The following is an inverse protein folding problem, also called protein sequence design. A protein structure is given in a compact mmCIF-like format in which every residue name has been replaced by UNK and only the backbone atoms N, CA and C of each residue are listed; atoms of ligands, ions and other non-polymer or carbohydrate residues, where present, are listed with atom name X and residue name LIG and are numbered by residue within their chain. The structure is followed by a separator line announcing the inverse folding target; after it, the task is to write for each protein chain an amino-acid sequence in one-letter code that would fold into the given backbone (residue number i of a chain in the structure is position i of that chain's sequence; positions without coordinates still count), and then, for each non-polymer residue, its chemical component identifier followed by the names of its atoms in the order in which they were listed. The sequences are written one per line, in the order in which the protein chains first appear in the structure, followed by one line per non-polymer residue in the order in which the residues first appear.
data_IF_388738085418
#
_entry.id   IF_388738085418
#
_cell.length_a   1.000
_cell.length_b   1.000
_cell.length_c   1.000
_cell.angle_alpha   90.00
_cell.angle_beta   90.00
_cell.angle_gamma   90.00
#
_symmetry.space_group_name_H-M   'P 1'
#
loop_
_entity.id
_entity.type
_entity.pdbx_description
1 polymer ?
#
# COMPACT_ATOMS: atom_id res chain seq x y z
N UNK A 1 -2.44 30.21 57.38
CA UNK A 1 -2.46 30.07 55.70
C UNK A 1 -1.63 29.44 54.80
N UNK A 2 -0.58 29.29 55.73
CA UNK A 2 0.05 28.05 54.95
C UNK A 2 0.08 26.41 54.79
N UNK A 3 -0.82 26.37 55.61
CA UNK A 3 -0.71 24.91 55.62
C UNK A 3 -2.00 24.52 54.60
N UNK A 4 -2.93 25.95 54.71
CA UNK A 4 -4.17 25.48 53.63
C UNK A 4 -3.88 25.02 52.30
N UNK A 5 -2.77 26.24 51.61
CA UNK A 5 -1.88 25.58 50.59
C UNK A 5 -1.06 24.65 49.87
N UNK A 6 -0.79 24.06 51.35
CA UNK A 6 0.09 22.60 50.60
C UNK A 6 -1.08 21.42 50.84
N UNK A 7 -1.94 21.69 51.58
CA UNK A 7 -2.92 20.67 51.07
C UNK A 7 -3.72 20.52 49.85
N UNK A 8 -4.13 21.68 49.23
CA UNK A 8 -4.83 21.85 47.86
C UNK A 8 -3.52 22.00 46.76
N UNK A 9 -2.47 21.88 47.00
CA UNK A 9 -1.03 21.43 45.78
C UNK A 9 -0.93 19.44 46.25
N UNK A 10 -1.36 19.09 47.05
CA UNK A 10 -1.16 17.77 47.26
C UNK A 10 -2.77 16.65 46.24
N UNK A 11 -3.62 17.60 46.74
CA UNK A 11 -4.89 17.28 46.18
C UNK A 11 -5.43 17.54 44.88
N UNK A 12 -4.28 18.50 44.27
CA UNK A 12 -4.66 18.74 42.95
C UNK A 12 -3.16 17.99 42.30
N UNK A 13 -2.19 17.83 42.79
CA UNK A 13 -0.66 16.70 41.81
C UNK A 13 -1.66 15.65 41.81
N UNK A 14 -2.10 14.85 42.92
CA UNK A 14 -2.93 13.49 42.80
C UNK A 14 -3.77 13.11 41.58
N UNK A 15 -4.71 13.80 41.84
CA UNK A 15 -5.80 14.17 40.33
C UNK A 15 -5.08 14.21 39.51
N UNK A 16 -4.22 15.01 39.29
CA UNK A 16 -3.71 14.67 37.40
C UNK A 16 -2.98 13.63 37.52
N UNK A 17 -2.22 13.23 38.14
CA UNK A 17 -1.33 12.06 37.90
C UNK A 17 -2.30 10.47 37.71
N UNK A 18 -2.99 10.66 38.66
CA UNK A 18 -3.94 9.50 38.40
C UNK A 18 -5.04 9.45 37.25
N UNK A 19 -5.40 10.64 36.65
CA UNK A 19 -6.36 10.35 35.43
C UNK A 19 -5.55 10.27 34.20
N UNK A 20 -4.19 10.39 34.07
CA UNK A 20 -3.32 9.76 33.21
C UNK A 20 -2.53 8.94 33.20
N UNK A 21 -2.31 8.31 34.23
CA UNK A 21 -2.19 6.43 34.41
C UNK A 21 -3.15 6.02 34.10
N UNK A 22 -4.39 6.23 34.69
CA UNK A 22 -5.60 5.66 34.23
C UNK A 22 -5.80 5.72 32.78
N UNK A 23 -5.82 6.41 31.69
CA UNK A 23 -6.09 6.63 30.70
C UNK A 23 -5.16 5.70 29.56
N UNK A 24 -3.82 6.08 29.89
CA UNK A 24 -2.24 4.83 30.01
C UNK A 24 -2.59 3.36 29.70
N UNK A 25 -3.22 3.06 31.27
CA UNK A 25 -3.50 1.50 31.46
C UNK A 25 -4.55 1.00 31.14
N UNK A 26 -5.70 2.21 30.05
CA UNK A 26 -6.65 1.52 29.61
C UNK A 26 -6.56 1.32 28.21
N UNK A 27 -5.23 2.26 27.81
CA UNK A 27 -4.87 2.42 26.02
C UNK A 27 -4.21 1.07 25.97
N UNK A 28 -2.89 0.73 26.89
CA UNK A 28 -2.05 -0.67 26.92
C UNK A 28 -3.14 -1.52 26.95
N UNK A 29 -3.75 -1.80 28.07
CA UNK A 29 -4.90 -2.93 28.05
C UNK A 29 -6.08 -3.21 26.57
N UNK A 30 -5.72 -2.37 26.15
CA UNK A 30 -6.55 -2.28 24.96
C UNK A 30 -5.58 -2.63 23.50
N UNK A 31 -4.31 -2.47 23.68
CA UNK A 31 -3.45 -2.92 22.27
C UNK A 31 -2.97 -4.20 22.75
N UNK A 32 -2.95 -4.36 24.37
CA UNK A 32 -2.17 -6.04 24.64
C UNK A 32 -3.46 -7.07 24.20
N UNK A 33 -4.83 -6.50 24.45
CA UNK A 33 -5.65 -7.47 23.90
C UNK A 33 -5.91 -7.22 21.97
N UNK A 34 -6.00 -6.29 21.98
CA UNK A 34 -5.73 -6.37 20.20
C UNK A 34 -4.43 -7.37 19.66
N UNK A 35 -3.71 -7.21 20.30
CA UNK A 35 -2.48 -8.30 20.15
C UNK A 35 -2.57 -9.51 20.16
N UNK A 36 -3.12 -9.57 21.65
CA UNK A 36 -3.04 -11.21 21.98
C UNK A 36 -4.53 -11.81 21.13
N UNK A 37 -5.56 -11.30 20.76
CA UNK A 37 -6.28 -11.67 19.87
C UNK A 37 -5.77 -11.76 18.41
N UNK A 38 -5.13 -10.92 17.93
CA UNK A 38 -4.26 -11.15 16.56
C UNK A 38 -3.34 -12.27 16.61
N UNK A 39 -2.60 -12.61 17.77
CA UNK A 39 -1.72 -13.72 17.99
C UNK A 39 -2.31 -15.01 18.10
N UNK A 40 -3.33 -15.07 18.76
CA UNK A 40 -4.54 -16.20 18.74
C UNK A 40 -5.13 -16.48 17.04
N UNK A 41 -4.97 -15.56 16.32
CA UNK A 41 -5.88 -15.55 15.34
C UNK A 41 -5.57 -14.88 13.78
N UNK A 42 -4.07 -15.50 13.53
CA UNK A 42 -3.23 -14.79 13.07
C UNK A 42 -3.87 -14.92 11.19
N UNK A 43 -4.40 -15.71 11.33
CA UNK A 43 -5.35 -16.15 10.05
C UNK A 43 -6.23 -14.81 9.53
N UNK A 44 -6.92 -14.15 10.70
CA UNK A 44 -7.76 -12.96 10.62
C UNK A 44 -6.90 -11.53 10.38
N UNK A 45 -5.51 -11.64 10.73
CA UNK A 45 -4.82 -10.55 10.30
C UNK A 45 -4.15 -10.39 8.88
N UNK A 46 -4.12 -11.71 8.43
CA UNK A 46 -3.53 -11.92 6.94
C UNK A 46 -5.22 -11.52 6.22
N UNK A 47 -6.30 -12.07 6.29
CA UNK A 47 -7.30 -12.10 5.70
C UNK A 47 -7.69 -10.61 5.58
N UNK A 48 -7.60 -9.58 6.82
CA UNK A 48 -7.86 -8.00 6.79
C UNK A 48 -6.84 -7.52 6.05
N UNK A 49 -5.52 -8.04 5.89
CA UNK A 49 -4.59 -7.27 5.07
C UNK A 49 -4.93 -7.61 3.35
N UNK A 50 -4.88 -8.68 3.21
CA UNK A 50 -5.71 -9.52 2.05
C UNK A 50 -7.26 -8.55 1.57
N UNK A 51 -8.21 -8.42 2.39
CA UNK A 51 -9.24 -6.95 1.94
C UNK A 51 -8.99 -5.98 2.20
N UNK A 52 -8.28 -5.55 2.86
CA UNK A 52 -7.46 -3.71 2.87
C UNK A 52 -7.19 -4.03 1.51
N UNK A 53 -6.09 -4.68 1.19
CA UNK A 53 -5.00 -4.21 -0.15
C UNK A 53 -6.47 -4.60 -1.42
N UNK A 54 -7.36 -5.68 -1.34
CA UNK A 54 -8.20 -5.50 -1.92
C UNK A 54 -9.13 -4.85 -2.73
N UNK A 55 -9.72 -4.06 -1.64
CA UNK A 55 -10.86 -2.76 -1.23
C UNK A 55 -10.09 -1.68 -1.80
N UNK A 56 -8.62 -1.88 -1.38
CA UNK A 56 -8.02 -0.36 -1.66
C UNK A 56 -7.96 0.11 -3.79
N UNK A 57 -7.63 -1.29 -3.89
CA UNK A 57 -7.52 -1.43 -5.61
C UNK A 57 -8.97 -1.07 -6.33
N UNK A 58 -9.98 -1.56 -5.61
CA UNK A 58 -11.43 -1.07 -6.26
C UNK A 58 -12.00 0.28 -6.52
N UNK A 59 -12.31 0.76 -7.22
CA UNK A 59 -12.38 2.59 -7.72
C UNK A 59 -13.13 2.70 -7.06
N UNK A 60 -13.42 3.84 -6.21
CA UNK A 60 -14.26 4.89 -5.50
C UNK A 60 -14.25 3.85 -4.25
N UNK A 61 -14.26 2.40 -3.75
CA UNK A 61 -14.00 2.05 -2.24
C UNK A 61 -12.67 2.17 -1.88
N UNK A 62 -11.76 2.23 -2.75
CA UNK A 62 -10.41 2.49 -2.17
C UNK A 62 -10.33 4.26 -2.26
N UNK A 63 -10.88 4.83 -2.33
CA UNK A 63 -10.57 6.19 -2.03
C UNK A 63 -11.16 6.75 -0.64
N UNK A 64 -12.23 5.79 0.12
CA UNK A 64 -12.47 6.09 1.05
C UNK A 64 -11.75 4.91 2.42
N UNK A 65 -11.44 3.93 2.23
CA UNK A 65 -11.05 2.60 2.67
C UNK A 65 -9.13 3.40 2.53
N UNK A 66 -8.86 3.40 4.04
CA UNK A 66 -7.33 3.40 3.94
C UNK A 66 -6.43 2.64 4.56
N UNK A 67 -6.28 1.71 3.47
CA UNK A 67 -5.80 0.18 3.29
C UNK A 67 -4.77 0.26 3.87
N UNK A 68 -3.60 1.27 2.96
CA UNK A 68 -2.90 1.51 3.10
C UNK A 68 -1.98 1.40 4.70
N UNK A 69 -2.83 2.20 5.23
CA UNK A 69 -2.66 2.56 6.84
C UNK A 69 -2.93 1.20 7.69
N UNK A 70 -3.97 0.27 7.10
CA UNK A 70 -4.32 -1.06 8.18
C UNK A 70 -2.99 -1.57 7.38
N UNK A 71 -2.43 -1.50 6.18
CA UNK A 71 -1.32 -2.60 6.06
C UNK A 71 -0.03 -1.88 7.10
N UNK A 72 -0.19 -1.01 7.18
CA UNK A 72 1.40 -0.51 7.93
C UNK A 72 0.86 -0.66 9.41
N UNK A 73 -0.09 -0.50 9.89
CA UNK A 73 -0.37 -0.92 10.90
C UNK A 73 -0.38 -2.24 11.60
N UNK A 74 -1.07 -3.26 10.91
CA UNK A 74 -0.35 -4.52 10.79
C UNK A 74 0.44 -5.31 10.94
N UNK A 75 1.19 -4.43 9.94
CA UNK A 75 2.96 -4.81 9.83
C UNK A 75 4.04 -4.97 11.23
N UNK A 76 3.19 -3.72 11.76
CA UNK A 76 4.15 -3.45 13.09
C UNK A 76 4.17 -4.19 14.27
N UNK A 77 3.24 -5.30 14.04
CA UNK A 77 3.25 -6.50 14.44
C UNK A 77 4.27 -8.01 14.33
N UNK A 78 4.51 -7.52 12.78
CA UNK A 78 5.55 -8.79 12.70
C UNK A 78 7.10 -9.19 13.48
N UNK A 79 7.73 -7.64 13.83
CA UNK A 79 8.70 -7.63 14.63
C UNK A 79 8.88 -8.28 15.90
N UNK A 80 7.33 -7.99 16.68
CA UNK A 80 7.17 -9.12 17.50
C UNK A 80 7.06 -10.64 17.55
N UNK A 81 7.06 -11.28 16.35
CA UNK A 81 6.52 -12.41 15.99
C UNK A 81 5.04 -13.08 15.79
N UNK A 82 4.80 -11.92 15.76
CA UNK A 82 2.40 -12.41 15.64
C UNK A 82 2.63 -12.64 14.84
N UNK A 83 3.11 -11.91 13.44
CA UNK A 83 2.86 -12.09 12.03
C UNK A 83 4.03 -12.76 11.56
N UNK A 84 4.14 -13.16 10.28
CA UNK A 84 5.07 -13.95 9.35
C UNK A 84 5.11 -12.57 8.33
N UNK A 85 6.32 -12.54 8.03
CA UNK A 85 6.40 -10.87 6.70
C UNK A 85 6.34 -11.87 5.96
N UNK A 86 6.46 -12.39 5.33
CA UNK A 86 6.35 -13.56 3.73
C UNK A 86 4.29 -13.93 4.21
N UNK A 87 3.82 -14.00 4.74
CA UNK A 87 2.49 -14.35 5.02
C UNK A 87 1.72 -12.71 4.72
N UNK A 88 2.38 -11.87 5.08
CA UNK A 88 1.83 -10.47 5.12
C UNK A 88 1.63 -10.01 4.18
N UNK A 89 3.34 -9.97 3.01
CA UNK A 89 3.89 -9.51 1.84
C UNK A 89 2.17 -10.52 0.93
N UNK A 90 2.76 -11.41 1.15
CA UNK A 90 1.80 -12.56 0.35
C UNK A 90 0.45 -12.38 0.18
N UNK A 91 -0.33 -11.95 1.28
CA UNK A 91 -1.75 -11.71 1.79
C UNK A 91 -1.87 -9.72 0.82
N UNK A 92 -1.31 -9.06 1.39
CA UNK A 92 -1.53 -8.26 0.76
C UNK A 92 -1.10 -7.47 -1.12
N UNK A 93 -0.67 -8.84 -1.49
CA UNK A 93 0.09 -8.95 -2.93
C UNK A 93 -0.97 -9.52 -3.58
N UNK A 94 -1.94 -10.57 -2.93
CA UNK A 94 -2.79 -11.72 -3.36
C UNK A 94 -4.05 -9.99 -3.72
N UNK A 95 -4.26 -9.84 -2.49
CA UNK A 95 -5.09 -8.95 -2.42
C UNK A 95 -5.10 -7.66 -3.27
N UNK A 96 -3.96 -7.17 -3.84
CA UNK A 96 -4.10 -5.71 -4.59
C UNK A 96 -3.95 -6.57 -6.08
N UNK A 97 -3.17 -8.27 -6.49
CA UNK A 97 -3.41 -8.78 -7.59
C UNK A 97 -5.08 -8.79 -7.89
N UNK A 98 -5.73 -9.96 -6.90
CA UNK A 98 -7.19 -9.75 -6.96
C UNK A 98 -8.09 -8.45 -7.38
N UNK A 99 -7.66 -7.08 -6.87
CA UNK A 99 -8.50 -5.73 -6.77
C UNK A 99 -7.96 -5.40 -8.24
N UNK A 100 -6.78 -5.26 -8.70
CA UNK A 100 -6.33 -4.49 -9.58
C UNK A 100 -7.17 -5.32 -10.73
N UNK A 101 -7.20 -6.70 -11.15
CA UNK A 101 -7.25 -7.47 -12.12
C UNK A 101 -8.69 -7.31 -11.98
N UNK A 102 -9.51 -7.58 -11.23
CA UNK A 102 -11.25 -7.63 -11.64
C UNK A 102 -11.51 -6.27 -11.57
N UNK A 103 -10.80 -4.74 -11.38
CA UNK A 103 -10.97 -3.65 -11.86
C UNK A 103 -10.76 -3.71 -13.26
N UNK A 104 -9.93 -3.91 -13.95
CA UNK A 104 -9.06 -4.14 -15.07
C UNK A 104 -9.97 -4.78 -16.36
N UNK A 105 -10.69 -6.40 -15.53
CA UNK A 105 -11.27 -6.99 -16.27
C UNK A 105 -13.04 -6.67 -16.74
N UNK A 106 -13.71 -5.64 -15.62
CA UNK A 106 -14.87 -4.93 -15.40
C UNK A 106 -14.52 -4.05 -16.64
N UNK A 107 -13.35 -3.13 -16.63
CA UNK A 107 -12.87 -2.20 -17.79
C UNK A 107 -12.75 -2.30 -19.28
N UNK A 108 -12.59 -3.57 -19.32
CA UNK A 108 -11.95 -4.27 -20.20
C UNK A 108 -13.42 -5.26 -21.30
N UNK A 109 -14.20 -5.87 -20.05
CA UNK A 109 -15.35 -6.27 -20.72
C UNK A 109 -16.55 -5.14 -21.05
N UNK A 110 -16.92 -3.76 -20.52
CA UNK A 110 -17.26 -2.95 -20.66
C UNK A 110 -17.24 -1.95 -21.10
N UNK A 111 -15.42 -1.71 -21.73
CA UNK A 111 -15.10 -0.84 -22.25
C UNK A 111 -15.58 0.74 -21.77
N UNK A 112 -15.15 2.15 -22.74
CA UNK A 112 -15.57 2.99 -22.36
C UNK A 112 -17.25 3.15 -21.89
N UNK A 113 -18.09 2.71 -21.56
CA UNK A 113 -18.97 2.63 -20.92
C UNK A 113 -19.24 2.63 -19.50
N UNK A 114 -18.35 1.80 -19.03
CA UNK A 114 -18.20 1.93 -17.51
C UNK A 114 -17.83 2.73 -16.65
N UNK A 115 -17.11 3.92 -17.96
CA UNK A 115 -16.10 5.35 -17.12
C UNK A 115 -17.58 6.42 -17.06
N UNK A 116 -18.66 6.05 -17.85
CA UNK A 116 -19.52 6.78 -17.91
C UNK A 116 -20.71 6.44 -16.71
N UNK A 117 -20.59 5.23 -16.59
CA UNK A 117 -21.43 4.43 -15.62
C UNK A 117 -21.18 4.85 -14.04
N UNK A 118 -22.14 4.54 -13.10
CA UNK A 118 -22.48 4.74 -12.04
C UNK A 118 -21.42 3.37 -11.25
N UNK A 119 -21.14 3.40 -10.59
CA UNK A 119 -20.41 4.41 -9.26
C UNK A 119 -19.30 5.39 -9.93
N UNK A 120 -18.38 4.88 -11.45
CA UNK A 120 -17.40 6.26 -11.77
C UNK A 120 -18.08 7.62 -12.17
N UNK A 121 -18.93 7.50 -12.98
CA UNK A 121 -19.56 8.69 -13.33
C UNK A 121 -19.68 9.48 -12.23
N UNK A 122 -19.66 9.33 -10.39
CA UNK A 122 -19.86 9.97 -9.53
C UNK A 122 -18.54 10.84 -9.20
N UNK A 123 -17.16 10.80 -9.96
CA UNK A 123 -16.12 11.09 -10.23
C UNK A 123 -14.96 11.40 -11.33
N UNK A 124 -15.82 12.49 -11.88
CA UNK A 124 -15.63 12.53 -13.14
C UNK A 124 -14.20 13.37 -13.77
N UNK A 125 -13.97 13.60 -12.47
CA UNK A 125 -12.36 14.32 -12.20
C UNK A 125 -11.95 13.35 -12.23
N UNK A 126 -11.69 12.74 -11.83
CA UNK A 126 -10.31 11.54 -11.41
C UNK A 126 -10.73 10.50 -12.69
N UNK A 127 -11.64 10.20 -12.95
CA UNK A 127 -11.50 9.62 -14.40
C UNK A 127 -11.18 10.49 -15.83
N UNK A 128 -11.03 10.85 -15.60
CA UNK A 128 -10.62 12.28 -17.13
C UNK A 128 -8.94 12.53 -16.53
N UNK A 129 -8.51 12.77 -15.09
CA UNK A 129 -7.41 12.17 -14.82
C UNK A 129 -6.46 11.06 -14.73
N UNK A 130 -7.31 9.83 -14.79
CA UNK A 130 -6.88 8.69 -15.36
C UNK A 130 -6.73 8.16 -16.75
N UNK A 131 -7.41 8.72 -17.63
CA UNK A 131 -7.64 8.51 -19.14
C UNK A 131 -6.62 9.33 -19.70
N UNK A 132 -5.94 10.56 -19.53
CA UNK A 132 -5.13 11.55 -19.72
C UNK A 132 -3.98 10.65 -18.93
N UNK A 133 -3.84 10.53 -18.08
CA UNK A 133 -2.75 10.05 -17.55
C UNK A 133 -1.98 8.43 -18.22
N UNK A 134 -3.18 7.70 -18.53
CA UNK A 134 -3.02 6.53 -19.55
C UNK A 134 -2.38 7.25 -20.29
N UNK A 135 -3.26 8.16 -21.47
CA UNK A 135 -2.67 8.60 -22.71
C UNK A 135 -1.51 9.14 -22.38
N UNK A 136 -0.75 9.57 -21.77
CA UNK A 136 0.61 10.16 -21.65
C UNK A 136 1.66 9.23 -21.53
N UNK A 137 1.42 7.82 -20.48
CA UNK A 137 2.10 6.92 -20.33
C UNK A 137 2.13 5.29 -20.91
N UNK A 138 0.86 5.61 -21.62
CA UNK A 138 0.33 4.11 -21.75
C UNK A 138 0.91 2.86 -21.24
N UNK A 139 1.79 1.98 -21.13
CA UNK A 139 1.78 0.64 -20.75
C UNK A 139 2.40 1.10 -19.17
N UNK A 140 3.09 2.10 -18.82
CA UNK A 140 3.73 2.88 -18.18
C UNK A 140 2.98 3.32 -17.03
N UNK A 141 1.64 3.52 -17.48
CA UNK A 141 0.43 4.34 -16.19
C UNK A 141 -0.06 3.41 -15.49
N UNK A 142 0.37 2.05 -15.54
CA UNK A 142 -0.34 0.99 -14.64
C UNK A 142 0.59 1.28 -13.21
N UNK A 143 1.72 1.07 -13.95
CA UNK A 143 2.92 1.20 -12.82
C UNK A 143 2.72 2.31 -12.09
N UNK A 144 3.21 2.92 -12.76
CA UNK A 144 3.55 4.60 -11.90
C UNK A 144 2.35 5.14 -11.25
N UNK A 145 1.06 4.66 -11.47
CA UNK A 145 -0.27 5.58 -10.97
C UNK A 145 -0.36 4.81 -9.31
N UNK A 146 0.46 3.48 -9.39
CA UNK A 146 0.30 2.78 -8.16
C UNK A 146 1.11 3.56 -7.05
N UNK A 147 1.71 4.69 -7.22
CA UNK A 147 2.74 6.03 -6.35
C UNK A 147 1.19 6.79 -6.23
N UNK A 148 0.48 7.45 -7.21
CA UNK A 148 -0.21 8.07 -7.27
C UNK A 148 -1.49 7.97 -6.71
N UNK A 149 -2.03 8.73 -5.40
CA UNK A 149 -2.96 8.24 -4.30
C UNK A 149 -4.55 8.40 -5.25
N UNK A 150 -4.69 9.32 -5.65
CA UNK A 150 -6.33 9.52 -6.37
C UNK A 150 -6.31 9.06 -7.91
N UNK A 151 -5.36 8.42 -8.61
CA UNK A 151 -5.83 7.76 -9.29
C UNK A 151 -5.50 6.33 -9.35
N UNK A 152 -4.50 5.65 -8.54
CA UNK A 152 -4.16 4.56 -8.70
C UNK A 152 -5.58 3.77 -8.88
N UNK A 153 -6.66 3.88 -7.95
CA UNK A 153 -7.18 2.60 -8.34
C UNK A 153 -8.36 2.72 -9.40
N UNK A 154 -8.40 3.50 -9.88
CA UNK A 154 -8.74 4.24 -11.67
C UNK A 154 -7.94 3.83 -12.62
N UNK A 155 -6.79 3.23 -12.78
CA UNK A 155 -6.40 3.27 -13.79
C UNK A 155 -6.29 1.75 -14.25
N UNK A 156 -5.99 0.74 -13.62
CA UNK A 156 -6.69 -0.62 -13.49
C UNK A 156 -7.89 -0.51 -14.73
N UNK A 157 -9.45 0.44 -14.22
CA UNK A 157 -10.32 0.07 -14.98
C UNK A 157 -10.37 0.78 -16.17
N UNK A 158 -9.51 2.29 -16.35
CA UNK A 158 -9.30 2.93 -17.22
C UNK A 158 -8.37 1.90 -18.19
N UNK A 159 -7.34 1.45 -18.19
CA UNK A 159 -7.24 0.39 -19.27
C UNK A 159 -7.34 -0.62 -19.61
N UNK A 160 -8.08 -1.39 -19.07
CA UNK A 160 -9.28 -2.28 -19.00
C UNK A 160 -10.26 -1.65 -20.01
N UNK A 161 -10.89 -0.18 -19.89
CA UNK A 161 -11.33 0.02 -21.05
C UNK A 161 -11.14 1.09 -22.10
N UNK A 162 -10.10 1.65 -22.13
CA UNK A 162 -9.26 1.75 -23.24
C UNK A 162 -8.78 0.74 -24.06
N UNK A 163 -8.83 -0.71 -23.92
CA UNK A 163 -8.61 -1.52 -24.57
C UNK A 163 -7.32 -2.07 -24.60
N UNK A 164 -6.58 -1.96 -23.23
CA UNK A 164 -5.31 -2.46 -22.99
C UNK A 164 -5.50 -3.88 -22.83
N UNK A 165 -4.31 -4.72 -24.14
CA UNK A 165 -4.34 -6.24 -24.04
C UNK A 165 -3.61 -6.61 -22.07
N UNK A 166 -4.81 -7.62 -21.78
CA UNK A 166 -4.16 -8.80 -20.62
C UNK A 166 -2.78 -8.81 -20.46
N UNK A 167 -1.96 -9.17 -21.80
CA UNK A 167 -0.16 -10.12 -21.92
C UNK A 167 0.44 -8.39 -21.37
N UNK A 168 -0.24 -7.46 -21.62
CA UNK A 168 0.71 -6.28 -21.19
C UNK A 168 0.27 -5.56 -19.84
N UNK A 169 -0.99 -5.83 -19.49
CA UNK A 169 -1.43 -5.24 -18.05
C UNK A 169 -0.63 -6.09 -17.22
N UNK A 170 -1.03 -7.39 -17.18
CA UNK A 170 -0.72 -8.16 -16.14
C UNK A 170 0.88 -7.94 -15.57
N UNK A 171 1.72 -8.39 -16.53
CA UNK A 171 3.30 -8.10 -16.01
C UNK A 171 3.70 -7.21 -14.85
N UNK A 172 3.62 -5.97 -16.01
CA UNK A 172 3.87 -4.65 -15.50
C UNK A 172 2.68 -4.37 -14.04
N UNK A 173 1.52 -4.34 -13.68
CA UNK A 173 0.92 -4.60 -12.47
C UNK A 173 1.76 -5.56 -11.74
N UNK A 174 1.92 -6.63 -12.00
CA UNK A 174 2.66 -7.56 -10.88
C UNK A 174 3.78 -6.94 -10.37
N UNK A 175 4.40 -6.04 -11.27
CA UNK A 175 5.81 -5.18 -11.05
C UNK A 175 5.38 -4.40 -10.25
N UNK A 176 4.74 -3.65 -10.44
CA UNK A 176 4.23 -2.34 -9.41
C UNK A 176 3.89 -2.91 -8.45
N UNK A 177 2.96 -4.06 -8.08
CA UNK A 177 2.42 -4.60 -6.59
C UNK A 177 3.78 -5.21 -5.78
N UNK A 178 4.69 -6.07 -6.49
CA UNK A 178 5.88 -6.31 -6.07
C UNK A 178 6.88 -5.59 -5.38
N UNK A 179 6.98 -4.38 -5.87
CA UNK A 179 7.18 -3.10 -5.04
C UNK A 179 6.64 -2.61 -4.61
N UNK A 180 5.34 -2.40 -4.72
CA UNK A 180 4.13 -1.42 -3.64
C UNK A 180 4.16 -2.42 -2.45
N UNK A 181 3.95 -3.53 -2.70
CA UNK A 181 4.08 -4.30 -1.35
C UNK A 181 4.98 -4.44 -0.11
N UNK A 182 6.31 -4.52 -0.29
CA UNK A 182 7.22 -3.99 0.55
C UNK A 182 7.50 -2.48 0.94
N UNK A 183 7.37 -1.60 0.05
CA UNK A 183 6.82 -0.19 0.09
C UNK A 183 6.14 0.29 1.47
N UNK A 184 5.44 -0.78 1.40
CA UNK A 184 4.20 -0.42 2.55
C UNK A 184 3.94 -0.75 3.62
N UNK A 185 4.86 -2.63 3.82
CA UNK A 185 4.78 -3.40 4.93
C UNK A 185 6.25 -2.96 5.62
N UNK A 186 7.50 -2.61 5.03
CA UNK A 186 8.42 -2.57 5.72
C UNK A 186 8.51 -1.27 6.77
N UNK A 187 7.65 -0.05 6.25
CA UNK A 187 8.14 0.92 7.34
C UNK A 187 7.84 0.85 8.24
N UNK A 188 6.52 -0.28 8.50
CA UNK A 188 6.01 -0.67 9.75
C UNK A 188 6.67 -1.32 10.59
N UNK A 189 6.96 -2.11 10.02
CA UNK A 189 8.20 -3.56 10.17
C UNK A 189 9.61 -2.50 10.70
N UNK A 190 9.96 -1.65 10.05
CA UNK A 190 11.51 -1.21 10.18
C UNK A 190 11.12 -0.20 11.63
N UNK A 191 9.83 0.89 11.68
CA UNK A 191 9.59 1.49 12.67
C UNK A 191 9.71 0.86 13.74
N UNK A 192 9.11 -0.43 13.95
CA UNK A 192 8.52 -0.90 15.48
C UNK A 192 10.25 -1.59 15.99
N UNK A 193 10.88 -2.21 14.68
CA UNK A 193 12.23 -2.96 15.11
C UNK A 193 13.25 -1.82 15.48
N UNK A 194 13.36 -0.68 14.58
CA UNK A 194 13.92 0.59 15.25
C UNK A 194 13.62 1.06 16.56
N UNK A 195 12.50 1.03 17.27
CA UNK A 195 11.91 1.58 18.83
C UNK A 195 12.66 -0.07 19.83
N UNK A 196 12.19 -0.91 19.20
CA UNK A 196 13.12 -2.41 20.12
C UNK A 196 14.66 -2.26 20.36
N UNK A 197 15.17 -1.76 19.01
CA UNK A 197 16.80 -1.26 19.32
C UNK A 197 17.20 -0.24 20.31
N UNK A 198 16.22 0.85 20.18
CA UNK A 198 16.70 1.63 21.10
C UNK A 198 16.28 1.92 22.48
N UNK A 199 14.65 0.76 22.91
CA UNK A 199 14.72 0.33 24.14
C UNK A 199 15.17 -1.13 24.77
N UNK A 200 15.71 -1.37 24.03
CA UNK A 200 16.51 -2.25 24.46
C UNK A 200 15.98 -3.92 24.29
N UNK A 201 14.29 -4.09 24.06
CA UNK A 201 13.59 -5.10 24.16
C UNK A 201 14.30 -6.09 22.94
N UNK A 202 14.50 -7.54 23.63
CA UNK A 202 14.74 -8.62 22.97
C UNK A 202 15.10 -8.77 21.40
N UNK A 203 15.59 -9.23 20.74
CA UNK A 203 15.90 -8.93 19.10
C UNK A 203 15.74 -10.41 18.67
N UNK A 204 14.87 -10.34 17.51
CA UNK A 204 14.84 -11.44 16.58
C UNK A 204 15.58 -11.28 15.18
N UNK A 205 17.57 -11.79 15.51
CA UNK A 205 18.40 -10.86 14.75
C UNK A 205 18.52 -11.23 12.94
N UNK A 206 17.72 -12.04 12.77
CA UNK A 206 17.48 -12.53 11.43
C UNK A 206 16.75 -11.86 9.93
N UNK A 207 15.78 -10.76 10.46
CA UNK A 207 15.08 -10.16 9.28
C UNK A 207 15.62 -8.72 8.80
N UNK A 208 16.32 -8.16 10.10
CA UNK A 208 17.19 -7.02 9.25
C UNK A 208 17.93 -7.44 7.69
N UNK A 209 18.68 -8.41 8.18
CA UNK A 209 19.80 -9.13 6.85
C UNK A 209 19.02 -9.46 5.33
N UNK A 210 18.10 -9.93 5.71
CA UNK A 210 17.07 -10.33 4.83
C UNK A 210 16.39 -9.08 3.70
N UNK A 211 15.69 -8.14 4.58
CA UNK A 211 15.11 -6.95 4.47
C UNK A 211 15.94 -5.73 3.20
N UNK A 212 17.06 -6.35 3.29
CA UNK A 212 18.30 -5.68 2.33
C UNK A 212 18.20 -5.99 1.15
N UNK A 213 17.83 -7.66 0.89
CA UNK A 213 18.16 -8.40 -0.10
C UNK A 213 16.67 -7.52 -0.92
N UNK A 214 15.45 -7.41 -0.80
CA UNK A 214 14.10 -6.76 -1.60
C UNK A 214 14.15 -5.19 -1.31
N UNK A 215 14.97 -4.57 -0.58
CA UNK A 215 15.37 -3.06 -0.90
C UNK A 215 16.55 -3.50 -2.45
N UNK A 216 17.28 -3.85 -2.79
CA UNK A 216 17.96 -4.30 -3.90
C UNK A 216 17.95 -4.96 -4.66
N UNK A 217 17.00 -5.89 -4.87
CA UNK A 217 16.22 -6.21 -5.86
C UNK A 217 14.85 -5.42 -6.29
N UNK A 218 14.39 -4.56 -5.53
CA UNK A 218 12.85 -3.81 -5.97
C UNK A 218 13.77 -2.27 -6.41
N UNK A 219 14.85 -2.31 -6.03
CA UNK A 219 15.67 -0.63 -6.44
C UNK A 219 16.13 -1.40 -8.47
N UNK A 220 17.10 -2.30 -8.09
CA UNK A 220 17.09 -2.74 -9.40
C UNK A 220 15.90 -3.03 -10.10
N UNK A 221 15.09 -3.65 -9.88
CA UNK A 221 13.96 -3.74 -11.12
C UNK A 221 13.46 -2.63 -11.33
N UNK A 222 13.17 -1.63 -10.57
CA UNK A 222 12.74 0.00 -10.92
C UNK A 222 13.77 -0.11 -11.78
N UNK A 223 15.28 0.51 -12.01
CA UNK A 223 15.96 0.83 -12.62
C UNK A 223 16.20 -0.22 -13.96
N UNK A 224 16.26 -1.47 -13.86
CA UNK A 224 16.08 -1.99 -15.33
C UNK A 224 14.55 -1.61 -15.75
N UNK A 225 13.56 -1.56 -15.52
CA UNK A 225 12.22 -0.96 -15.54
C UNK A 225 12.21 0.18 -16.50
N UNK A 226 12.80 0.96 -15.72
CA UNK A 226 13.53 2.60 -16.82
C UNK A 226 14.33 2.60 -17.83
N UNK A 227 15.70 1.72 -17.77
CA UNK A 227 16.56 1.13 -18.78
C UNK A 227 15.79 0.32 -20.17
N UNK A 228 14.88 -0.11 -19.52
CA UNK A 228 14.20 -0.65 -20.14
C UNK A 228 13.10 0.19 -21.31
N UNK A 229 12.26 0.90 -20.85
CA UNK A 229 11.54 1.75 -21.47
C UNK A 229 12.04 3.16 -22.31
N UNK A 230 13.00 3.35 -21.37
CA UNK A 230 13.87 4.32 -22.22
C UNK A 230 14.84 4.10 -23.52
N UNK A 231 15.28 2.24 -23.45
CA UNK A 231 15.43 2.03 -25.04
C UNK A 231 14.80 1.71 -25.86
N UNK A 232 13.16 1.51 -25.18
CA UNK A 232 12.52 0.89 -25.83
C UNK A 232 11.91 2.22 -27.26
N UNK A 233 11.70 3.53 -26.38
CA UNK A 233 11.70 4.71 -26.97
C UNK A 233 12.11 5.36 -27.96
N UNK A 234 14.19 5.07 -28.12
CA UNK A 234 15.05 5.31 -28.65
C UNK A 234 14.42 4.58 -29.94
N UNK A 235 14.43 2.89 -30.10
CA UNK A 235 14.61 2.36 -30.59
C UNK A 235 13.56 2.55 -32.01
N UNK A 236 12.60 3.08 -31.53
CA UNK A 236 11.02 3.49 -32.20
C UNK A 236 11.22 4.56 -33.23
N UNK A 237 12.41 5.29 -33.08
CA UNK A 237 12.78 7.12 -33.50
C UNK A 237 13.61 6.57 -34.91
N UNK A 238 14.02 5.41 -35.02
CA UNK A 238 15.07 5.41 -35.77
C UNK A 238 14.54 4.45 -36.84
N UNK A 239 13.96 4.51 -37.31
CA UNK A 239 13.31 3.84 -38.80
C UNK A 239 13.18 5.04 -39.82
N UNK A 240 14.42 5.23 -40.54
CA UNK A 240 14.50 6.41 -41.40
C UNK A 240 13.51 6.53 -42.79
N UNK A 241 12.88 7.05 -43.31
CA UNK A 241 12.22 7.42 -44.28
C UNK A 241 13.06 7.02 -45.72
N UNK A 242 13.42 5.53 -46.10
CA UNK A 242 13.98 4.95 -46.99
C UNK A 242 13.12 4.18 -48.34
N UNK A 243 11.92 4.74 -48.18
CA UNK A 243 11.29 3.62 -49.58
C UNK A 243 10.39 5.08 -50.33
N UNK A 244 10.69 6.27 -50.71
CA UNK A 244 10.07 7.09 -51.87
C UNK A 244 11.60 7.31 -53.06
N UNK A 245 12.06 6.58 -53.65
CA UNK A 245 12.51 6.73 -55.27
C UNK A 245 12.95 5.35 -55.72
N UNK A 246 11.56 4.97 -56.08
CA UNK A 246 11.71 4.66 -57.54
C UNK A 246 10.43 4.00 -58.54
#
# INVERSE_FOLDING_TARGET
MALFARVTSYVNSGARTGRSSQHRDFVTSLIDQLIAFVSANAWLAYLTLFLAALLEAVPVVGSVIPGSTIILALSALVPGGDLNLWSVLAAATAGALLGDGSAFWAGHRAQREILTSWPLSSYPRVVAQSEEFFRRWGTLAVFLARFVPPIRAFVPITAGALGMAPARFYPVNIAAILLWAPAHVLPGVLAVSALHTYVGLPHHEHLGKRLWIFGVIGGALIVALAVWTIRRRHGSAIEPAAKESH
#
